data_IF_885838897312
#
_entry.id   IF_885838897312
#
_cell.length_a   1.000
_cell.length_b   1.000
_cell.length_c   1.000
_cell.angle_alpha   90.00
_cell.angle_beta   90.00
_cell.angle_gamma   90.00
#
_symmetry.space_group_name_H-M   'P 1'
#
loop_
_entity.id
_entity.type
_entity.pdbx_description
1 polymer ?
#
# COMPACT_ATOMS: atom_id res chain seq x y z
N UNK A 1 10.48 -6.53 22.91
CA UNK A 1 9.36 -6.50 21.63
C UNK A 1 9.80 -5.91 20.31
N UNK A 2 9.96 -6.54 19.52
CA UNK A 2 10.60 -6.52 18.17
C UNK A 2 9.55 -5.33 17.47
N UNK A 3 9.98 -4.03 17.08
CA UNK A 3 9.08 -3.09 16.86
C UNK A 3 9.34 -4.02 15.09
N UNK A 4 8.39 -5.07 14.59
CA UNK A 4 8.18 -4.96 13.24
C UNK A 4 7.57 -4.05 12.63
N UNK A 5 8.08 -2.94 12.07
CA UNK A 5 7.54 -2.03 11.96
C UNK A 5 7.39 -2.88 10.01
N UNK A 6 5.49 -3.33 9.76
CA UNK A 6 5.21 -4.17 8.64
C UNK A 6 5.02 -2.37 7.56
N UNK A 7 6.12 -2.72 7.06
CA UNK A 7 5.82 -1.77 5.56
C UNK A 7 4.46 -2.91 5.27
N UNK A 8 3.12 -2.42 5.42
CA UNK A 8 2.54 -2.57 3.82
C UNK A 8 3.05 -2.17 2.85
N UNK A 9 3.68 -2.50 2.12
CA UNK A 9 4.34 -2.16 0.36
C UNK A 9 2.70 -2.31 -0.34
N UNK A 10 1.91 -1.06 0.02
CA UNK A 10 1.46 0.03 -0.79
C UNK A 10 2.94 0.65 -1.58
N UNK A 11 3.96 -0.06 -1.55
CA UNK A 11 5.01 0.26 -2.00
C UNK A 11 4.64 0.60 -3.91
N UNK A 12 4.81 1.20 -4.45
CA UNK A 12 5.02 1.45 -5.95
C UNK A 12 7.07 0.89 -5.96
N UNK A 13 6.77 -0.43 -6.42
CA UNK A 13 7.97 -0.95 -6.79
C UNK A 13 8.78 -1.63 -5.79
N UNK A 14 8.66 -2.91 -6.13
CA UNK A 14 9.69 -4.14 -5.68
C UNK A 14 9.38 -5.42 -6.26
N UNK A 15 9.65 -7.10 -7.13
CA UNK A 15 10.69 -6.57 -7.47
C UNK A 15 10.41 -8.24 -8.52
N UNK A 16 10.70 -8.58 -10.08
CA UNK A 16 10.71 -9.65 -10.64
C UNK A 16 9.75 -10.30 -11.06
N UNK A 17 9.47 -10.23 -12.00
CA UNK A 17 8.34 -11.03 -12.60
C UNK A 17 8.45 -12.62 -11.97
N UNK A 18 6.94 -13.02 -11.44
CA UNK A 18 6.89 -14.30 -11.05
C UNK A 18 5.03 -14.28 -11.14
N UNK A 19 5.35 -15.62 -11.53
CA UNK A 19 3.89 -16.33 -12.19
C UNK A 19 2.72 -15.72 -11.17
N UNK A 20 1.48 -15.16 -12.27
CA UNK A 20 0.28 -15.12 -11.08
C UNK A 20 -0.46 -15.55 -10.00
N UNK A 21 0.00 -16.92 -9.78
CA UNK A 21 -0.51 -17.44 -8.38
C UNK A 21 0.16 -17.19 -7.13
N UNK A 22 1.60 -16.59 -7.70
CA UNK A 22 2.61 -16.58 -6.76
C UNK A 22 2.00 -14.92 -6.37
N UNK A 23 1.82 -13.64 -7.52
CA UNK A 23 1.25 -12.48 -7.15
C UNK A 23 -0.19 -12.74 -6.53
N UNK A 24 -0.72 -13.34 -6.50
CA UNK A 24 -2.05 -14.20 -5.82
C UNK A 24 -1.70 -13.97 -4.27
N UNK A 25 -0.87 -14.69 -4.32
CA UNK A 25 -0.81 -15.25 -2.75
C UNK A 25 -0.11 -14.35 -1.67
N UNK A 26 0.77 -13.47 -2.58
CA UNK A 26 1.36 -12.46 -2.13
C UNK A 26 0.64 -11.51 -1.84
N UNK A 27 -0.29 -10.66 -2.66
CA UNK A 27 -1.55 -10.25 -2.47
C UNK A 27 -2.68 -10.76 -1.40
N UNK A 28 -2.66 -11.85 -1.24
CA UNK A 28 -3.53 -12.34 0.16
C UNK A 28 -2.92 -12.27 1.63
N UNK A 29 -1.69 -12.50 1.28
CA UNK A 29 -0.32 -12.56 3.16
C UNK A 29 -0.31 -10.17 3.17
N UNK A 30 -0.54 -9.58 2.04
CA UNK A 30 -0.77 -7.99 2.55
C UNK A 30 -1.87 -7.65 2.88
N UNK A 31 -3.31 -8.53 2.25
CA UNK A 31 -4.58 -8.11 2.54
C UNK A 31 -4.76 -8.63 4.22
N UNK A 32 -4.36 -9.97 4.31
CA UNK A 32 -4.84 -10.29 5.78
C UNK A 32 -4.05 -9.54 6.61
N UNK A 33 -2.60 -8.85 6.76
CA UNK A 33 -2.11 -8.05 7.22
C UNK A 33 -3.43 -6.75 7.41
N UNK A 34 -3.36 -5.75 6.63
CA UNK A 34 -4.19 -5.09 6.38
C UNK A 34 -5.88 -5.33 7.34
N UNK A 35 -6.32 -6.39 6.89
CA UNK A 35 -7.29 -6.69 7.69
C UNK A 35 -7.09 -6.81 9.47
N UNK A 36 -5.67 -7.46 9.58
CA UNK A 36 -5.50 -7.55 11.04
C UNK A 36 -4.93 -5.87 11.43
N UNK A 37 -4.50 -5.05 11.13
CA UNK A 37 -4.26 -3.61 11.19
C UNK A 37 -5.52 -2.72 11.30
N UNK A 38 -6.31 -3.15 10.31
CA UNK A 38 -7.51 -2.26 10.51
C UNK A 38 -8.78 -3.29 11.48
N UNK A 39 -8.50 -3.97 11.71
CA UNK A 39 -9.55 -4.90 12.71
C UNK A 39 -11.11 -4.77 11.57
N UNK A 40 -11.22 -5.38 10.84
CA UNK A 40 -12.03 -5.77 9.91
C UNK A 40 -12.71 -6.61 10.40
N UNK A 41 -14.15 -5.98 10.41
CA UNK A 41 -15.19 -7.23 10.71
C UNK A 41 -15.42 -7.84 9.50
N UNK A 42 -16.08 -8.95 9.70
CA UNK A 42 -16.32 -9.88 8.82
C UNK A 42 -17.01 -9.65 7.38
N UNK A 43 -18.16 -8.69 7.57
CA UNK A 43 -19.23 -8.24 6.67
C UNK A 43 -18.32 -7.36 5.71
N UNK A 44 -17.48 -6.45 6.11
CA UNK A 44 -16.60 -5.68 5.36
C UNK A 44 -15.41 -5.98 4.45
N UNK A 45 -14.62 -7.66 5.10
CA UNK A 45 -13.99 -8.43 4.81
C UNK A 45 -14.14 -8.18 2.96
N UNK A 46 -15.38 -8.30 2.14
CA UNK A 46 -15.35 -8.73 0.72
C UNK A 46 -15.10 -7.42 0.20
N UNK A 47 -15.50 -6.03 0.35
CA UNK A 47 -15.89 -5.09 0.09
C UNK A 47 -14.16 -4.58 -0.06
N UNK A 48 -13.42 -4.49 1.38
CA UNK A 48 -12.28 -3.70 0.96
C UNK A 48 -11.36 -4.65 0.84
N UNK A 49 -11.41 -6.16 0.15
CA UNK A 49 -10.73 -6.63 -0.82
C UNK A 49 -10.69 -6.32 -1.96
N UNK A 50 -11.67 -6.10 -2.53
CA UNK A 50 -12.26 -5.84 -3.86
C UNK A 50 -11.26 -4.63 -4.31
N UNK A 51 -11.81 -3.68 -3.10
CA UNK A 51 -11.27 -1.80 -3.46
C UNK A 51 -10.02 -2.27 -3.36
N UNK A 52 -8.80 -3.03 -2.49
CA UNK A 52 -7.73 -3.24 -2.67
C UNK A 52 -7.41 -3.77 -3.99
N UNK A 53 -8.06 -5.05 -4.60
CA UNK A 53 -7.56 -5.47 -5.86
C UNK A 53 -7.79 -4.46 -7.09
N UNK A 54 -8.62 -3.72 -7.24
CA UNK A 54 -9.38 -2.71 -8.22
C UNK A 54 -7.94 -1.90 -8.08
N UNK A 55 -7.17 -1.31 -7.07
CA UNK A 55 -6.58 -0.06 -6.98
C UNK A 55 -5.47 -1.00 -7.09
N UNK A 56 -4.61 -1.98 -6.80
CA UNK A 56 -3.88 -2.61 -7.71
C UNK A 56 -3.80 -2.90 -8.90
N UNK A 57 -5.00 -3.54 -9.19
CA UNK A 57 -5.03 -3.20 -11.17
C UNK A 57 -5.02 -2.14 -11.39
N UNK A 58 -5.29 -0.73 -10.73
CA UNK A 58 -5.35 0.50 -11.64
C UNK A 58 -4.09 0.47 -11.88
N UNK A 59 -3.13 0.77 -10.84
CA UNK A 59 -1.67 1.09 -10.14
C UNK A 59 -0.68 0.30 -11.47
N UNK A 60 -0.86 -1.10 -11.91
CA UNK A 60 -0.40 -2.10 -12.79
C UNK A 60 -0.23 -1.58 -14.10
N UNK A 61 -2.21 -0.76 -14.41
CA UNK A 61 -2.49 -0.55 -15.82
C UNK A 61 -1.51 1.30 -15.79
N UNK A 62 -1.16 1.68 -15.02
CA UNK A 62 -0.67 3.40 -15.06
C UNK A 62 0.63 3.03 -15.05
N UNK A 63 1.09 1.71 -14.53
CA UNK A 63 2.66 1.82 -14.78
C UNK A 63 3.15 1.34 -15.99
N UNK A 64 1.73 0.30 -16.17
CA UNK A 64 2.02 -0.17 -18.07
C UNK A 64 2.24 0.66 -19.26
N UNK A 65 1.41 1.35 -18.89
CA UNK A 65 1.27 3.00 -19.92
C UNK A 65 2.61 3.85 -20.15
N UNK A 66 3.07 4.05 -19.22
CA UNK A 66 4.70 4.62 -19.07
C UNK A 66 4.34 6.22 -19.59
N UNK A 67 3.43 6.78 -19.44
CA UNK A 67 2.99 8.25 -20.13
C UNK A 67 3.56 9.18 -19.10
N UNK A 68 3.72 10.53 -19.37
CA UNK A 68 4.18 11.66 -18.82
C UNK A 68 2.89 12.45 -17.62
N UNK A 69 1.94 11.77 -17.79
CA UNK A 69 0.83 11.83 -16.84
C UNK A 69 0.75 10.83 -16.03
N UNK A 70 1.68 9.43 -15.65
CA UNK A 70 1.13 8.84 -14.65
C UNK A 70 1.44 9.49 -13.11
N UNK A 71 1.84 10.53 -12.63
CA UNK A 71 1.68 11.16 -11.41
C UNK A 71 0.01 11.27 -11.17
N UNK A 72 -0.09 12.37 -12.15
CA UNK A 72 -1.48 12.56 -12.04
C UNK A 72 -2.48 11.68 -12.02
N UNK A 73 -2.57 10.68 -12.64
CA UNK A 73 -3.25 9.94 -12.46
C UNK A 73 -3.28 8.89 -11.42
N UNK A 74 -1.65 8.55 -10.63
CA UNK A 74 -1.83 7.56 -9.56
C UNK A 74 -2.70 8.82 -8.72
N UNK A 75 -2.60 9.85 -8.65
CA UNK A 75 -3.15 11.12 -7.49
C UNK A 75 -4.45 10.89 -7.73
N UNK A 76 -5.03 10.42 -8.80
CA UNK A 76 -6.64 10.37 -9.01
C UNK A 76 -6.84 9.48 -8.05
N UNK A 77 -6.14 8.09 -9.05
CA UNK A 77 -6.28 6.76 -8.65
C UNK A 77 -6.51 6.89 -6.81
N UNK A 78 -5.63 7.29 -6.15
CA UNK A 78 -5.23 7.29 -4.81
C UNK A 78 -6.29 7.77 -4.03
N UNK A 79 -7.26 8.93 -4.93
CA UNK A 79 -8.09 9.65 -4.27
C UNK A 79 -9.39 8.95 -4.59
N UNK A 80 -9.95 8.41 -5.42
CA UNK A 80 -10.64 6.99 -5.60
C UNK A 80 -10.80 6.03 -4.17
N UNK A 81 -9.62 5.92 -4.54
CA UNK A 81 -9.78 4.13 -2.87
C UNK A 81 -9.73 5.19 -2.08
N UNK A 82 -9.30 6.29 -2.28
CA UNK A 82 -9.67 6.94 0.05
C UNK A 82 -10.92 6.86 0.09
N UNK A 83 -11.67 7.36 -1.01
CA UNK A 83 -13.21 7.58 -1.20
C UNK A 83 -14.21 6.56 -0.77
N UNK A 84 -13.42 5.05 -1.98
CA UNK A 84 -14.69 3.81 -1.36
C UNK A 84 -13.67 3.17 -0.05
N UNK A 85 -12.38 3.72 0.35
CA UNK A 85 -12.38 2.93 1.63
C UNK A 85 -13.10 3.83 2.91
N UNK A 86 -13.34 5.40 2.87
CA UNK A 86 -14.16 6.00 3.56
C UNK A 86 -15.53 5.09 3.90
N UNK A 87 -16.12 4.86 2.69
CA UNK A 87 -17.40 4.50 2.40
C UNK A 87 -17.65 2.86 3.46
N UNK A 88 -16.40 2.08 3.09
CA UNK A 88 -16.30 0.62 3.56
C UNK A 88 -16.02 0.58 4.95
N UNK A 89 -15.23 1.47 5.34
CA UNK A 89 -14.68 1.59 6.90
C UNK A 89 -15.43 2.88 7.90
N UNK A 90 -15.73 1.70 8.80
CA UNK A 90 -15.91 2.79 10.10
C UNK A 90 -15.21 3.95 10.42
N UNK A 91 -15.16 5.24 11.40
CA UNK A 91 -14.64 6.14 11.43
C UNK A 91 -12.94 5.74 12.12
N UNK A 92 -12.75 5.06 12.67
CA UNK A 92 -11.59 4.59 13.62
C UNK A 92 -10.82 3.86 12.37
N UNK A 93 -11.11 2.76 11.79
CA UNK A 93 -10.78 2.02 11.09
C UNK A 93 -10.25 3.36 9.63
N UNK A 94 -11.25 4.39 9.36
CA UNK A 94 -10.63 4.79 8.16
C UNK A 94 -9.38 5.99 8.76
N UNK A 95 -9.35 6.42 10.15
CA UNK A 95 -8.18 7.21 10.48
C UNK A 95 -7.03 5.93 10.44
N UNK A 96 -6.87 4.83 10.99
CA UNK A 96 -6.16 4.46 10.64
C UNK A 96 -5.38 3.92 9.60
N UNK A 97 -6.50 3.84 8.65
CA UNK A 97 -5.80 3.24 7.45
C UNK A 97 -5.39 4.38 6.75
N UNK A 98 -5.82 5.94 7.24
CA UNK A 98 -5.23 7.17 6.19
C UNK A 98 -3.85 7.04 7.12
N UNK A 99 -3.68 7.12 8.59
CA UNK A 99 -2.26 7.00 9.15
C UNK A 99 -1.38 6.17 8.35
N UNK A 100 -1.69 4.89 8.15
CA UNK A 100 -0.79 4.00 7.25
C UNK A 100 -0.12 4.37 6.22
N UNK A 101 -1.16 4.83 5.23
CA UNK A 101 -1.01 5.92 3.99
C UNK A 101 -0.11 6.85 4.38
N UNK A 102 -0.37 7.40 5.09
CA UNK A 102 1.20 8.65 5.30
C UNK A 102 2.08 8.06 5.82
N UNK A 103 2.03 7.53 6.99
CA UNK A 103 3.17 6.36 7.30
C UNK A 103 3.95 5.85 5.72
N UNK A 104 3.30 5.19 5.13
CA UNK A 104 3.88 4.55 3.87
C UNK A 104 4.64 5.36 2.80
N UNK A 105 3.99 6.89 2.49
CA UNK A 105 4.54 7.60 1.36
C UNK A 105 5.36 8.50 2.04
N UNK A 106 5.13 8.78 3.48
CA UNK A 106 6.57 9.52 4.25
C UNK A 106 8.17 8.90 4.01
N UNK A 107 7.81 7.25 4.02
CA UNK A 107 9.02 5.94 4.30
C UNK A 107 9.66 6.43 2.46
N UNK A 108 8.47 6.37 1.90
CA UNK A 108 8.75 6.05 0.25
C UNK A 108 9.37 7.65 0.03
N UNK A 109 9.39 8.68 0.17
CA UNK A 109 9.96 10.05 0.28
C UNK A 109 11.61 9.81 0.76
N UNK A 110 11.70 9.12 1.78
CA UNK A 110 12.91 9.22 3.09
C UNK A 110 13.79 8.45 2.33
N UNK A 111 13.13 7.01 1.58
CA UNK A 111 13.84 5.89 1.00
C UNK A 111 14.20 6.23 -0.65
N UNK A 112 13.76 7.29 -1.00
CA UNK A 112 14.14 7.97 -2.54
C UNK A 112 15.19 9.56 -2.13
N UNK A 113 15.54 9.63 -0.79
CA UNK A 113 15.89 10.81 -0.65
C UNK A 113 17.47 10.52 0.00
N UNK A 114 17.11 9.12 0.83
CA UNK A 114 18.06 8.29 1.63
C UNK A 114 18.14 7.00 1.55
N UNK A 115 18.61 5.88 0.74
CA UNK A 115 18.53 4.45 0.65
C UNK A 115 18.76 4.13 1.95
N UNK A 116 18.69 2.67 2.10
CA UNK A 116 18.25 2.72 3.46
C UNK A 116 19.68 1.79 3.99
N UNK A 117 20.56 1.36 3.40
CA UNK A 117 21.95 1.30 3.80
C UNK A 117 22.61 2.61 4.38
N UNK A 118 22.15 3.83 3.41
CA UNK A 118 22.96 5.22 4.14
C UNK A 118 22.25 5.41 5.62
N UNK A 119 20.85 4.77 5.89
CA UNK A 119 20.55 5.31 7.32
C UNK A 119 21.02 4.48 8.19
N UNK A 120 21.27 2.86 8.06
CA UNK A 120 21.84 1.88 8.64
C UNK A 120 23.62 2.31 9.22
N UNK A 121 23.94 3.42 7.90
CA UNK A 121 25.75 3.45 8.02
C UNK A 121 25.62 4.70 9.17
N UNK A 122 25.01 5.21 9.00
CA UNK A 122 24.81 7.05 9.75
C UNK A 122 25.13 6.64 11.44
N UNK A 123 24.22 5.69 11.75
CA UNK A 123 24.74 5.13 13.53
C UNK A 123 25.92 4.64 13.31
N UNK A 124 27.12 4.52 12.72
CA UNK A 124 28.39 3.95 13.18
C UNK A 124 29.39 4.88 12.89
N UNK A 125 29.07 6.48 13.32
CA UNK A 125 30.48 7.03 13.37
C UNK A 125 30.09 8.09 14.89
#
# INVERSE_FOLDING_TARGET
MKKMFFAIAFALGTMGITNAQEINGKFMAEFSKLNTYLGLESTQLNEVYEINNYFKETQMNIKNRGNKSHEEQMKEALLVNMKLMKDALNEEQYRKYVTLLNITNNNNKILKEMPLTDIYMADNH
#
